data_IF_819378264428
#
_entry.id   IF_819378264428
#
_cell.length_a   1.000
_cell.length_b   1.000
_cell.length_c   1.000
_cell.angle_alpha   90.00
_cell.angle_beta   90.00
_cell.angle_gamma   90.00
#
_symmetry.space_group_name_H-M   'P 1'
#
loop_
_entity.id
_entity.type
_entity.pdbx_description
1 polymer ?
#
# COMPACT_ATOMS: atom_id res chain seq x y z
N UNK A 1 18.73 4.88 10.24
CA UNK A 1 18.88 3.17 10.68
C UNK A 1 17.78 3.10 9.04
N UNK A 2 18.74 2.17 8.49
CA UNK A 2 17.53 1.91 7.04
C UNK A 2 16.65 0.41 6.83
N UNK A 3 15.48 0.48 6.61
CA UNK A 3 14.68 -0.51 6.69
C UNK A 3 13.77 -0.76 5.47
N UNK A 4 13.80 -2.52 5.52
CA UNK A 4 13.25 -3.03 4.35
C UNK A 4 12.22 -3.68 4.82
N UNK A 5 10.59 -2.96 4.81
CA UNK A 5 9.52 -3.51 4.90
C UNK A 5 8.23 -4.17 3.81
N UNK A 6 8.07 -5.21 4.20
CA UNK A 6 6.81 -5.71 3.11
C UNK A 6 5.53 -5.50 4.26
N UNK A 7 4.43 -5.09 3.60
CA UNK A 7 3.08 -4.50 4.27
C UNK A 7 1.91 -4.74 3.30
N UNK A 8 0.76 -4.90 3.79
CA UNK A 8 -0.33 -4.76 3.21
C UNK A 8 -1.15 -3.36 3.34
N UNK A 9 -2.04 -2.82 2.58
CA UNK A 9 -3.18 -1.72 3.11
C UNK A 9 -4.59 -1.94 3.07
N UNK A 10 -4.84 -1.98 4.45
CA UNK A 10 -6.18 -1.92 4.48
C UNK A 10 -7.14 -0.90 4.44
N UNK A 11 -8.21 -0.98 3.65
CA UNK A 11 -9.06 0.34 3.65
C UNK A 11 -9.62 0.67 5.03
N UNK A 12 -9.73 1.50 5.51
CA UNK A 12 -10.46 1.69 7.22
C UNK A 12 -11.39 2.68 7.15
N UNK A 13 -11.20 3.40 6.03
CA UNK A 13 -12.12 4.50 5.85
C UNK A 13 -14.05 4.00 5.43
N UNK A 14 -14.84 4.45 6.91
CA UNK A 14 -16.17 3.66 7.03
C UNK A 14 -16.99 4.30 6.09
N UNK A 15 -16.51 5.57 5.01
CA UNK A 15 -17.70 6.14 4.25
C UNK A 15 -17.27 5.34 3.23
N UNK A 16 -16.21 4.54 2.99
CA UNK A 16 -16.53 3.84 1.91
C UNK A 16 -17.02 2.71 1.63
N UNK A 17 -17.87 2.14 1.96
CA UNK A 17 -18.77 0.79 2.64
C UNK A 17 -18.13 -0.25 1.54
N UNK A 18 -18.24 0.31 0.29
CA UNK A 18 -17.59 -1.04 -0.75
C UNK A 18 -16.25 -1.95 -0.75
N UNK A 19 -15.54 -0.70 0.11
CA UNK A 19 -14.23 -0.92 0.16
C UNK A 19 -13.85 -1.25 2.04
N UNK A 20 -14.49 -1.52 2.38
CA UNK A 20 -14.32 -1.36 3.91
C UNK A 20 -14.11 -2.71 4.65
N UNK A 21 -12.64 -2.49 5.03
CA UNK A 21 -12.11 -4.07 5.95
C UNK A 21 -10.99 -4.63 4.28
N UNK A 22 -11.59 -4.45 2.96
CA UNK A 22 -10.54 -4.60 1.85
C UNK A 22 -9.32 -4.64 2.22
N UNK A 23 -8.36 -5.62 1.70
CA UNK A 23 -7.05 -5.50 1.06
C UNK A 23 -7.10 -4.78 0.24
N UNK A 24 -6.45 -3.44 -0.02
CA UNK A 24 -6.37 -2.28 -1.39
C UNK A 24 -5.09 -3.09 -2.15
N UNK A 25 -4.36 -3.87 -1.49
CA UNK A 25 -2.59 -3.32 -2.26
C UNK A 25 -1.70 -4.74 -1.07
N UNK A 26 -0.59 -4.47 -2.05
CA UNK A 26 1.09 -4.71 -0.77
C UNK A 26 1.79 -3.92 -1.35
N UNK A 27 2.58 -3.18 -0.48
CA UNK A 27 4.14 -2.69 -0.80
C UNK A 27 5.07 -3.37 -0.54
N UNK A 28 6.64 -2.92 -0.80
CA UNK A 28 7.59 -3.05 -0.02
C UNK A 28 7.99 -1.59 0.00
N UNK A 29 8.86 -1.13 1.14
CA UNK A 29 9.51 0.10 1.13
C UNK A 29 10.81 -0.36 1.57
N UNK A 30 11.87 -0.32 0.51
CA UNK A 30 13.17 0.06 -0.01
C UNK A 30 13.99 1.02 0.59
N UNK A 31 15.10 0.57 1.62
CA UNK A 31 16.14 1.34 2.55
C UNK A 31 16.57 2.84 1.47
N UNK A 32 16.76 2.69 -0.22
CA UNK A 32 16.90 3.81 -0.42
C UNK A 32 16.07 4.40 -1.96
N UNK A 33 15.37 3.22 -2.09
CA UNK A 33 14.48 3.85 -3.48
C UNK A 33 13.17 3.88 -3.02
N UNK A 34 12.89 4.25 -1.92
CA UNK A 34 11.30 4.80 -1.62
C UNK A 34 10.34 3.17 -1.35
N UNK A 35 9.32 3.81 -1.60
CA UNK A 35 8.04 2.54 -1.02
C UNK A 35 7.38 2.27 -2.29
N UNK A 36 7.08 1.31 -3.13
CA UNK A 36 6.38 0.69 -4.21
C UNK A 36 4.72 -0.14 -3.56
N UNK A 37 4.11 0.37 -4.32
CA UNK A 37 2.93 -0.15 -3.63
C UNK A 37 1.81 -1.12 -5.52
N UNK A 38 1.97 -2.36 -5.25
CA UNK A 38 1.01 -2.86 -6.36
C UNK A 38 -0.34 -3.13 -5.98
N UNK A 39 -1.23 -2.80 -6.97
CA UNK A 39 -2.87 -2.44 -6.11
C UNK A 39 -3.81 -3.87 -6.43
N UNK A 40 -4.02 -3.87 -5.82
CA UNK A 40 -5.35 -5.08 -5.83
C UNK A 40 -6.52 -4.52 -6.56
N UNK A 41 -6.81 -4.51 -8.23
CA UNK A 41 -7.60 -3.80 -8.77
C UNK A 41 -8.92 -4.81 -8.59
N UNK A 42 -9.15 -6.28 -8.12
CA UNK A 42 -10.08 -6.74 -8.24
C UNK A 42 -11.12 -6.25 -6.54
N UNK A 43 -10.22 -5.59 -5.81
CA UNK A 43 -10.67 -4.67 -4.73
C UNK A 43 -11.56 -3.74 -5.27
N UNK A 44 -11.50 -2.98 -6.02
CA UNK A 44 -12.11 -1.55 -6.42
C UNK A 44 -13.49 -1.67 -7.05
N UNK A 45 -14.39 -1.20 -7.20
CA UNK A 45 -15.25 -1.50 -8.13
C UNK A 45 -14.87 -0.93 -9.55
N UNK A 46 -15.97 -2.07 -10.66
CA UNK A 46 -15.35 -2.30 -11.81
C UNK A 46 -15.28 -0.53 -12.34
N UNK A 47 -16.36 0.24 -12.25
CA UNK A 47 -16.01 1.24 -12.73
C UNK A 47 -15.09 2.43 -12.24
N UNK A 48 -14.30 1.87 -11.16
CA UNK A 48 -12.72 2.66 -10.89
C UNK A 48 -12.05 1.35 -10.96
N UNK A 49 -12.03 0.33 -11.71
CA UNK A 49 -10.84 -0.35 -12.10
C UNK A 49 -10.05 0.06 -12.90
N UNK A 50 -8.81 0.39 -12.69
CA UNK A 50 -7.72 0.40 -14.05
C UNK A 50 -7.75 -1.38 -15.05
N UNK A 51 -7.46 -0.70 -16.13
CA UNK A 51 -7.13 -1.94 -17.28
C UNK A 51 -6.71 -2.51 -17.20
N UNK A 52 -5.40 -2.79 -16.13
CA UNK A 52 -4.79 -3.64 -16.00
C UNK A 52 -3.09 -3.15 -14.86
N UNK A 53 -2.69 -4.12 -14.15
CA UNK A 53 -1.53 -4.22 -13.32
C UNK A 53 -0.93 -2.96 -12.95
N UNK A 54 -1.15 -2.63 -11.87
CA UNK A 54 -0.57 -0.80 -11.60
C UNK A 54 0.15 -1.19 -10.50
N UNK A 55 1.25 -0.19 -10.35
CA UNK A 55 2.39 -0.15 -9.14
C UNK A 55 2.48 1.62 -9.31
N UNK A 56 2.30 2.49 -7.95
CA UNK A 56 2.35 3.71 -7.92
C UNK A 56 3.70 3.31 -7.03
N UNK A 57 4.57 4.40 -7.08
CA UNK A 57 5.98 4.66 -6.27
C UNK A 57 5.58 5.71 -5.40
N UNK A 58 5.82 5.57 -4.11
CA UNK A 58 5.88 7.16 -3.16
C UNK A 58 6.86 7.16 -2.13
N UNK A 59 7.83 7.91 -1.77
CA UNK A 59 9.15 8.37 -1.24
C UNK A 59 8.95 7.58 0.13
N UNK A 60 7.88 7.29 0.70
CA UNK A 60 8.09 6.98 1.93
C UNK A 60 6.78 6.17 2.51
N UNK A 61 6.68 5.41 3.56
CA UNK A 61 5.35 4.50 3.36
C UNK A 61 4.38 5.37 4.02
N UNK A 62 4.45 6.75 5.05
CA UNK A 62 3.77 8.09 5.23
C UNK A 62 2.86 8.38 4.48
N UNK A 63 3.52 9.02 3.02
CA UNK A 63 2.81 9.08 1.57
C UNK A 63 2.06 8.25 1.65
N UNK A 64 1.73 7.19 1.40
CA UNK A 64 0.93 5.88 1.39
C UNK A 64 -0.10 5.96 1.89
N UNK A 65 0.19 6.41 2.95
CA UNK A 65 -1.20 6.01 4.18
C UNK A 65 -1.62 7.69 4.19
N UNK A 66 -0.97 8.68 3.71
CA UNK A 66 -1.80 10.16 3.61
C UNK A 66 -2.54 10.24 2.23
N UNK A 67 -2.06 9.63 1.39
CA UNK A 67 -2.54 9.85 -0.15
C UNK A 67 -3.86 8.19 -0.09
N UNK A 68 -3.91 7.85 0.44
CA UNK A 68 -4.54 6.36 0.82
C UNK A 68 -5.61 6.64 1.19
N UNK A 69 -5.77 6.97 2.61
CA UNK A 69 -6.40 7.20 3.87
C UNK A 69 -6.31 5.55 4.47
N UNK A 70 -5.14 5.29 3.71
CA UNK A 70 -5.37 3.10 4.28
C UNK A 70 -4.86 3.13 5.56
N UNK A 71 -4.79 2.13 6.19
CA UNK A 71 -4.42 1.69 7.45
C UNK A 71 -3.41 0.53 6.77
N UNK A 72 -2.08 0.55 6.87
CA UNK A 72 -1.10 0.07 6.48
C UNK A 72 -0.79 -1.32 7.89
N UNK A 73 -0.70 -2.70 7.25
CA UNK A 73 -0.22 -3.62 8.33
C UNK A 73 0.61 -4.16 8.11
N UNK A 74 2.14 -4.53 8.50
CA UNK A 74 3.39 -4.96 8.20
C UNK A 74 3.04 -6.32 8.25
N UNK A 75 4.14 -7.09 7.43
CA UNK A 75 3.85 -8.87 7.22
C UNK A 75 5.29 -8.86 7.68
N UNK A 76 6.21 -8.12 7.24
CA UNK A 76 7.34 -8.26 7.42
C UNK A 76 8.53 -7.01 7.54
N UNK A 77 9.05 -7.03 8.34
CA UNK A 77 10.32 -5.50 8.77
C UNK A 77 11.62 -6.16 9.05
N UNK A 78 12.53 -5.44 8.44
CA UNK A 78 14.30 -5.67 8.88
C UNK A 78 14.97 -4.62 8.43
N UNK A 79 16.11 -4.16 10.03
CA UNK A 79 16.59 -3.12 9.74
C UNK A 79 17.71 -3.89 8.50
N UNK A 80 18.34 -3.42 7.44
CA UNK A 80 19.35 -3.45 6.75
C UNK A 80 20.54 -2.86 6.49
N UNK A 81 21.80 -3.20 7.24
CA UNK A 81 22.96 -2.55 7.35
C UNK A 81 23.11 -2.34 5.75
N UNK A 82 24.25 -0.61 5.79
CA UNK A 82 24.54 -0.65 4.14
C UNK A 82 25.58 -0.98 4.43
#
# INVERSE_FOLDING_TARGET
MSVLRVFRLLRTNPHDIKLHGAVLGWGIEFPNSGCYVDWRLTAFPKDDRLGGPHVSIYDTVDDVVQATGATLRTLFEREVGR
#
